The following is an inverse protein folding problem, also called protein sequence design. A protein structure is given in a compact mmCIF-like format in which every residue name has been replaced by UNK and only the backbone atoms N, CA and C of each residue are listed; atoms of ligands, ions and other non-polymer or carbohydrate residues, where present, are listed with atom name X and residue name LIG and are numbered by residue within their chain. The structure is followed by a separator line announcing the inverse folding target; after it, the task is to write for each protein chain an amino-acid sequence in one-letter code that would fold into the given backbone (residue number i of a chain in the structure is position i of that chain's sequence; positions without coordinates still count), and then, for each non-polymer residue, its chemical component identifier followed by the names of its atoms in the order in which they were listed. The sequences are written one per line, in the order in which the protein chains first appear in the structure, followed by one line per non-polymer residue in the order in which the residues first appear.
data_IF_106949159210
#
_entry.id   IF_106949159210
#
_cell.length_a   1.000
_cell.length_b   1.000
_cell.length_c   1.000
_cell.angle_alpha   90.00
_cell.angle_beta   90.00
_cell.angle_gamma   90.00
#
_symmetry.space_group_name_H-M   'P 1'
#
loop_
_entity.id
_entity.type
_entity.pdbx_description
1 polymer ?
#
# COMPACT_ATOMS: atom_id res chain seq x y z
N UNK A 1 -11.97 -26.26 -22.52
CA UNK A 1 -10.96 -25.68 -22.89
C UNK A 1 -11.53 -24.39 -23.10
N UNK A 2 -11.35 -22.92 -21.80
CA UNK A 2 -11.58 -22.25 -21.95
C UNK A 2 -10.79 -21.16 -21.29
N UNK A 3 -10.44 -20.70 -22.31
CA UNK A 3 -9.35 -19.18 -21.62
C UNK A 3 -9.35 -18.55 -20.70
N UNK A 4 -8.52 -18.62 -19.48
CA UNK A 4 -8.49 -18.10 -18.64
C UNK A 4 -7.53 -16.23 -19.39
N UNK A 5 -8.56 -15.71 -19.54
CA UNK A 5 -8.35 -14.08 -19.57
C UNK A 5 -8.07 -13.23 -18.31
N UNK A 6 -6.68 -13.21 -18.33
CA UNK A 6 -5.81 -12.76 -16.96
C UNK A 6 -6.20 -11.16 -16.86
N UNK A 7 -7.15 -10.70 -17.66
CA UNK A 7 -7.28 -9.22 -17.82
C UNK A 7 -8.42 -9.11 -16.92
N UNK A 8 -9.45 -10.12 -16.70
CA UNK A 8 -10.12 -9.67 -15.89
C UNK A 8 -10.74 -10.00 -14.49
N UNK A 9 -9.34 -10.28 -13.84
CA UNK A 9 -9.21 -10.57 -12.48
C UNK A 9 -7.91 -9.27 -12.10
N UNK A 10 -8.15 -8.49 -13.29
CA UNK A 10 -7.26 -7.23 -12.66
C UNK A 10 -8.78 -6.21 -12.71
N UNK A 11 -9.60 -6.22 -12.96
CA UNK A 11 -10.51 -5.18 -13.17
C UNK A 11 -11.73 -5.49 -11.91
N UNK A 12 -11.60 -6.20 -10.98
CA UNK A 12 -12.17 -6.66 -10.14
C UNK A 12 -11.38 -6.83 -8.12
N UNK A 13 -10.64 -6.41 -8.48
CA UNK A 13 -10.18 -6.14 -6.87
C UNK A 13 -9.80 -5.08 -6.20
N UNK A 14 -10.33 -4.14 -6.81
CA UNK A 14 -10.47 -2.49 -6.26
C UNK A 14 -11.55 -2.66 -5.09
N UNK A 15 -13.12 -3.13 -5.28
CA UNK A 15 -13.61 -3.07 -4.91
C UNK A 15 -14.03 -4.34 -4.27
N UNK A 16 -14.50 -4.70 -3.08
CA UNK A 16 -14.82 -5.25 -2.03
C UNK A 16 -13.93 -6.80 -1.64
N UNK A 17 -13.12 -7.06 -1.29
CA UNK A 17 -13.11 -8.01 -0.39
C UNK A 17 -13.15 -7.42 0.83
N UNK A 18 -13.75 -8.01 2.09
CA UNK A 18 -13.43 -8.88 2.93
C UNK A 18 -12.55 -9.37 3.74
N UNK A 19 -12.00 -8.31 4.29
CA UNK A 19 -10.23 -8.43 4.48
C UNK A 19 -8.91 -8.04 3.35
N UNK A 20 -9.14 -6.93 2.55
CA UNK A 20 -8.48 -6.06 2.13
C UNK A 20 -8.57 -4.93 2.20
N UNK A 21 -7.53 -4.24 2.72
CA UNK A 21 -6.90 -2.60 2.96
C UNK A 21 -8.17 -2.08 1.91
N UNK A 22 -8.55 -1.31 2.46
CA UNK A 22 -9.72 -0.41 1.82
C UNK A 22 -8.80 1.12 1.33
N UNK A 23 -8.27 1.11 -0.25
CA UNK A 23 -7.87 2.01 -0.83
C UNK A 23 -8.92 3.35 -1.73
N UNK A 24 -8.99 4.59 -1.04
CA UNK A 24 -10.20 5.24 -1.44
C UNK A 24 -9.24 6.37 -2.76
N UNK A 25 -9.63 6.96 -4.11
CA UNK A 25 -9.15 7.70 -4.75
C UNK A 25 -10.17 8.84 -3.83
N UNK A 26 -11.26 9.51 -3.82
CA UNK A 26 -12.16 10.59 -2.70
C UNK A 26 -13.01 9.73 -2.30
N UNK A 27 -12.85 10.50 -0.96
CA UNK A 27 -12.50 11.69 -0.55
C UNK A 27 -10.88 11.40 0.47
N UNK A 28 -9.81 11.67 0.63
CA UNK A 28 -8.94 11.55 1.44
C UNK A 28 -9.53 11.74 2.65
N UNK A 29 -10.00 13.14 2.75
CA UNK A 29 -10.33 13.08 4.41
C UNK A 29 -10.79 11.75 5.35
N UNK A 30 -11.92 11.10 4.09
CA UNK A 30 -12.50 9.99 4.95
C UNK A 30 -11.90 8.74 5.64
N UNK A 31 -10.25 8.60 5.00
CA UNK A 31 -9.30 7.27 5.90
C UNK A 31 -9.61 7.47 7.15
N UNK A 32 -9.82 8.78 8.00
CA UNK A 32 -9.32 8.70 9.25
C UNK A 32 -10.60 8.01 10.01
N UNK A 33 -11.76 8.79 9.80
CA UNK A 33 -13.13 8.65 10.69
C UNK A 33 -13.54 6.93 10.07
N UNK A 34 -13.01 6.67 9.03
CA UNK A 34 -13.35 4.86 8.16
C UNK A 34 -12.20 4.37 9.43
N UNK A 35 -11.13 4.79 9.85
CA UNK A 35 -10.18 3.77 10.92
C UNK A 35 -10.47 4.05 11.94
N UNK A 36 -10.83 5.19 12.89
CA UNK A 36 -11.19 4.75 14.08
C UNK A 36 -12.78 4.28 13.77
N UNK A 37 -13.75 3.86 13.05
CA UNK A 37 -15.38 3.76 13.28
C UNK A 37 -14.84 1.53 13.17
N UNK A 38 -13.71 1.41 12.36
CA UNK A 38 -13.26 -0.22 12.18
C UNK A 38 -12.55 -0.25 12.77
N UNK A 39 -11.75 0.50 13.25
CA UNK A 39 -10.19 -0.22 13.96
C UNK A 39 -9.40 -1.24 12.57
N UNK A 40 -9.24 -0.53 11.39
CA UNK A 40 -8.97 -1.31 10.61
C UNK A 40 -7.56 -0.12 10.01
N UNK A 41 -6.84 -0.68 9.28
CA UNK A 41 -5.84 0.44 8.30
C UNK A 41 -7.02 0.49 7.18
N UNK A 42 -6.53 2.28 6.42
CA UNK A 42 -6.79 2.67 5.47
C UNK A 42 -6.58 3.45 4.73
N UNK A 43 -6.67 3.60 3.62
CA UNK A 43 -5.39 4.23 2.25
C UNK A 43 -6.22 5.06 1.08
N UNK A 44 -5.60 6.37 1.06
CA UNK A 44 -5.88 7.14 -0.09
C UNK A 44 -4.94 7.20 -0.94
N UNK A 45 -4.97 7.05 -2.53
CA UNK A 45 -4.32 8.06 -3.09
C UNK A 45 -4.58 9.62 -3.32
N UNK A 46 -4.68 10.02 -2.13
CA UNK A 46 -4.93 11.69 -2.12
C UNK A 46 -6.10 12.33 -3.71
N UNK A 47 -6.96 12.96 -3.37
CA UNK A 47 -7.96 13.50 -3.60
C UNK A 47 -7.05 14.98 -4.26
N UNK A 48 -7.50 15.78 -5.04
CA UNK A 48 -7.03 16.84 -5.39
C UNK A 48 -6.72 17.68 -4.29
N UNK A 49 -7.58 18.09 -4.06
CA UNK A 49 -7.44 19.00 -2.28
C UNK A 49 -6.15 18.78 -1.57
N UNK A 50 -6.15 16.99 -1.39
CA UNK A 50 -5.40 16.56 0.15
C UNK A 50 -3.94 16.44 -0.67
N UNK A 51 -3.61 16.49 -2.14
CA UNK A 51 -2.63 16.43 -2.74
C UNK A 51 -2.06 18.26 -2.76
N UNK A 52 -2.76 19.24 -2.81
CA UNK A 52 -2.91 20.66 -2.54
C UNK A 52 -2.32 20.93 -1.62
N UNK A 53 -2.93 20.28 -0.66
CA UNK A 53 -2.32 20.47 0.76
C UNK A 53 -1.33 20.21 1.70
N UNK A 54 -1.06 18.57 1.13
CA UNK A 54 0.04 17.86 1.96
C UNK A 54 1.19 18.14 0.98
N UNK A 55 1.31 18.41 -0.41
CA UNK A 55 2.31 18.09 -1.43
C UNK A 55 2.42 16.98 -1.90
N UNK A 56 1.63 15.79 -1.90
CA UNK A 56 1.83 14.27 -2.17
C UNK A 56 2.08 14.37 -3.57
N UNK A 57 3.40 13.57 -3.77
CA UNK A 57 3.89 13.35 -5.17
C UNK A 57 3.10 12.03 -6.07
N UNK A 58 3.20 12.04 -7.33
CA UNK A 58 2.17 10.83 -7.83
C UNK A 58 2.43 9.54 -7.09
N UNK A 59 3.56 9.21 -6.89
CA UNK A 59 3.89 8.14 -6.04
C UNK A 59 3.61 7.66 -4.67
N UNK A 60 3.25 8.97 -4.17
CA UNK A 60 2.79 8.62 -2.50
C UNK A 60 1.24 8.54 -2.52
N UNK A 61 0.96 8.24 -1.53
CA UNK A 61 -0.17 7.95 -0.72
C UNK A 61 -0.50 8.02 0.61
N UNK A 62 -1.89 8.59 1.47
CA UNK A 62 -1.58 8.62 2.89
C UNK A 62 -2.37 7.27 2.91
N UNK A 63 -1.82 6.86 4.49
CA UNK A 63 -2.40 5.37 5.03
C UNK A 63 -2.32 5.90 6.50
N UNK A 64 -3.63 5.45 6.99
CA UNK A 64 -4.09 5.51 8.42
C UNK A 64 -3.99 4.00 9.31
N UNK A 65 -3.63 4.41 10.34
CA UNK A 65 -3.22 3.04 11.17
C UNK A 65 -4.10 3.29 12.49
N UNK A 66 -4.62 2.21 13.19
CA UNK A 66 -5.29 2.20 14.64
C UNK A 66 -4.06 2.49 15.22
N UNK A 67 -4.56 3.45 16.46
CA UNK A 67 -3.89 4.02 17.63
C UNK A 67 -2.82 2.93 18.14
N UNK A 68 -3.67 1.83 18.89
CA UNK A 68 -3.96 0.08 19.34
C UNK A 68 -2.30 -0.36 18.47
N UNK A 69 -2.63 -0.26 17.11
CA UNK A 69 -1.70 -1.22 16.66
C UNK A 69 -0.40 -0.77 16.14
N UNK A 70 -0.22 1.01 16.42
CA UNK A 70 0.66 1.64 16.08
C UNK A 70 2.73 1.03 16.52
N UNK A 71 2.05 0.49 17.81
CA UNK A 71 3.59 -0.64 18.28
C UNK A 71 4.05 -1.78 17.71
N UNK A 72 2.62 -2.82 17.66
CA UNK A 72 2.90 -3.59 16.74
C UNK A 72 3.50 -3.48 15.14
N UNK A 73 3.29 -2.18 14.76
CA UNK A 73 3.60 -1.82 13.50
C UNK A 73 5.00 -1.44 13.71
N UNK A 74 5.44 -0.67 14.48
CA UNK A 74 7.04 -0.54 14.34
C UNK A 74 7.77 -1.36 14.41
N UNK A 75 7.14 -2.70 15.52
CA UNK A 75 8.45 -3.87 15.53
C UNK A 75 8.38 -4.69 14.38
N UNK A 76 7.67 -4.88 13.90
CA UNK A 76 7.65 -5.77 12.57
C UNK A 76 8.22 -4.76 11.66
N UNK A 77 8.01 -3.07 11.15
CA UNK A 77 8.53 -2.50 10.67
C UNK A 77 10.06 -2.31 10.51
N UNK A 78 10.34 -2.60 11.64
CA UNK A 78 12.10 -3.02 12.56
C UNK A 78 13.02 -4.14 11.67
N UNK A 79 11.77 -6.01 11.68
CA UNK A 79 12.05 -6.43 11.29
C UNK A 79 12.61 -6.52 9.35
N UNK A 80 11.48 -6.00 9.18
CA UNK A 80 11.15 -6.21 7.66
C UNK A 80 12.42 -5.09 7.01
N UNK A 81 12.58 -4.00 7.40
CA UNK A 81 13.41 -3.05 7.29
C UNK A 81 15.09 -3.64 7.35
N UNK A 82 15.39 -4.62 8.62
CA UNK A 82 16.71 -5.30 9.09
C UNK A 82 17.02 -6.45 7.62
N UNK A 83 15.75 -7.05 7.30
CA UNK A 83 15.51 -7.70 6.30
C UNK A 83 16.19 -7.81 5.08
N UNK A 84 15.16 -6.34 4.64
CA UNK A 84 15.20 -5.46 3.29
C UNK A 84 16.75 -5.29 2.96
N UNK A 85 17.22 -4.69 4.10
CA UNK A 85 18.91 -4.45 4.52
C UNK A 85 20.06 -5.13 4.04
N UNK A 86 19.53 -6.41 4.74
CA UNK A 86 20.85 -7.69 4.37
C UNK A 86 20.21 -8.38 2.92
N UNK A 87 19.03 -8.26 2.49
CA UNK A 87 19.20 -8.99 1.03
C UNK A 87 18.89 -7.75 -0.17
N UNK A 88 19.45 -6.29 0.30
CA UNK A 88 19.57 -5.51 -0.94
C UNK A 88 20.67 -5.75 -1.81
N UNK A 89 22.06 -6.06 -1.23
CA UNK A 89 22.99 -6.42 -1.66
C UNK A 89 22.86 -7.41 -3.36
N UNK A 90 22.17 -9.03 -2.68
CA UNK A 90 21.22 -10.13 -3.26
C UNK A 90 20.88 -9.27 -4.75
N UNK A 91 19.93 -8.44 -4.48
CA UNK A 91 18.89 -8.33 -5.17
C UNK A 91 19.91 -7.17 -6.09
N UNK A 92 20.35 -6.33 -5.96
CA UNK A 92 21.50 -5.54 -6.80
C UNK A 92 21.95 -6.36 -7.56
N UNK A 93 22.89 -7.20 -7.26
CA UNK A 93 23.41 -8.50 -8.15
C UNK A 93 22.63 -8.82 -8.93
N UNK A 94 21.24 -9.09 -8.64
CA UNK A 94 20.66 -9.97 -9.51
C UNK A 94 20.13 -9.14 -10.56
N UNK A 95 19.93 -7.76 -10.21
CA UNK A 95 19.48 -6.70 -11.05
C UNK A 95 20.55 -6.45 -12.83
N UNK A 96 21.71 -6.23 -11.62
CA UNK A 96 23.06 -5.93 -12.61
C UNK A 96 23.41 -7.34 -13.77
N UNK A 97 22.89 -8.81 -12.94
CA UNK A 97 23.09 -9.60 -14.04
C UNK A 97 21.94 -9.77 -14.79
N UNK A 98 20.43 -9.30 -14.68
CA UNK A 98 19.80 -9.63 -16.01
C UNK A 98 19.88 -7.98 -16.99
N UNK A 99 20.24 -7.40 -16.69
CA UNK A 99 20.72 -6.28 -17.36
C UNK A 99 22.03 -6.37 -18.50
N UNK A 100 22.72 -7.18 -18.11
CA UNK A 100 23.75 -8.03 -19.04
C UNK A 100 23.68 -9.22 -19.95
N UNK A 101 22.26 -9.57 -19.98
CA UNK A 101 21.28 -10.77 -21.19
C UNK A 101 20.40 -10.13 -21.56
#
# INVERSE_FOLDING_TARGET
MGSKDWRQNIRFNILLQSGGQSAFGRPTCAIIPRTLQTNEISMSFGCVGARTYTGLTASELVLTVPGGEFAGLLERLQTTVAANAALAPFHQEQKARFLLT
#
